data_IF_681905467450
#
_entry.id   IF_681905467450
#
_cell.length_a   1.000
_cell.length_b   1.000
_cell.length_c   1.000
_cell.angle_alpha   90.00
_cell.angle_beta   90.00
_cell.angle_gamma   90.00
#
_symmetry.space_group_name_H-M   'P 1'
#
loop_
_entity.id
_entity.type
_entity.pdbx_description
1 polymer ?
#
# COMPACT_ATOMS: atom_id res chain seq x y z
N UNK A 1 -3.80 19.08 19.41
CA UNK A 1 -4.36 20.24 18.28
C UNK A 1 -5.20 21.17 17.39
N UNK A 2 -5.49 22.15 17.75
CA UNK A 2 -6.91 21.98 16.93
C UNK A 2 -6.72 21.94 15.68
N UNK A 3 -7.14 20.72 14.85
CA UNK A 3 -7.05 20.43 13.72
C UNK A 3 -8.25 20.74 12.95
N UNK A 4 -7.97 21.53 11.65
CA UNK A 4 -9.27 21.77 10.80
C UNK A 4 -9.48 20.73 9.14
N UNK A 5 -8.86 20.32 9.12
CA UNK A 5 -8.56 19.22 7.85
C UNK A 5 -7.71 17.61 8.04
N UNK A 6 -8.40 16.87 7.51
CA UNK A 6 -7.59 15.36 6.92
C UNK A 6 -6.71 15.26 5.94
N UNK A 7 -5.77 15.24 5.92
CA UNK A 7 -4.79 15.23 4.50
C UNK A 7 -4.32 13.37 4.33
N UNK A 8 -5.17 12.35 3.48
CA UNK A 8 -4.53 11.44 3.21
C UNK A 8 -3.36 11.54 2.15
N UNK A 9 -2.43 10.63 2.21
CA UNK A 9 -1.02 11.19 1.32
C UNK A 9 -0.96 9.85 0.98
N UNK A 10 -1.05 9.67 -0.52
CA UNK A 10 -0.86 8.10 -1.54
C UNK A 10 0.23 8.62 -2.42
N UNK A 11 0.86 7.53 -3.10
CA UNK A 11 1.75 7.27 -4.36
C UNK A 11 0.52 7.85 -5.48
N UNK A 12 -0.59 7.78 -5.99
CA UNK A 12 -0.94 8.23 -7.22
C UNK A 12 -1.25 6.78 -7.89
N UNK A 13 -1.59 7.05 -9.56
CA UNK A 13 -1.37 6.23 -10.87
C UNK A 13 -2.48 6.41 -11.53
N UNK A 14 -2.31 5.84 -12.49
CA UNK A 14 -3.27 6.81 -14.21
C UNK A 14 -4.39 5.77 -14.19
N UNK A 15 -5.44 7.10 -14.26
CA UNK A 15 -6.42 6.66 -14.42
C UNK A 15 -7.29 6.17 -16.02
N UNK A 16 -6.18 6.70 -16.53
CA UNK A 16 -7.12 6.03 -18.20
C UNK A 16 -5.60 5.63 -18.65
N UNK A 17 -5.42 4.89 -20.05
CA UNK A 17 -4.72 4.17 -20.33
C UNK A 17 -3.95 5.08 -21.07
N UNK A 18 -4.29 6.29 -21.52
CA UNK A 18 -3.32 7.37 -21.68
C UNK A 18 -2.38 8.11 -21.05
N UNK A 19 -2.73 7.99 -19.75
CA UNK A 19 -1.80 8.55 -18.57
C UNK A 19 -0.63 7.68 -18.33
N UNK A 20 -0.62 6.34 -18.62
CA UNK A 20 0.17 5.50 -18.37
C UNK A 20 1.60 5.68 -18.59
N UNK A 21 2.43 6.22 -19.35
CA UNK A 21 3.71 6.99 -19.81
C UNK A 21 3.81 8.09 -19.56
N UNK A 22 2.77 9.21 -19.24
CA UNK A 22 2.91 10.66 -18.82
C UNK A 22 3.41 10.32 -17.33
N UNK A 23 2.57 9.23 -16.53
CA UNK A 23 2.76 8.73 -14.73
C UNK A 23 4.03 8.46 -14.61
N UNK A 24 4.04 7.35 -15.37
CA UNK A 24 5.95 6.53 -15.53
C UNK A 24 6.42 7.97 -15.17
N UNK A 25 6.67 8.51 -16.69
CA UNK A 25 7.74 9.83 -16.75
C UNK A 25 7.92 10.55 -15.65
N UNK A 26 6.69 10.99 -14.75
CA UNK A 26 6.95 11.81 -13.71
C UNK A 26 7.58 10.88 -12.28
N UNK A 27 7.26 9.56 -12.28
CA UNK A 27 7.74 8.33 -11.05
C UNK A 27 9.31 8.30 -11.36
N UNK A 28 9.44 8.35 -12.59
CA UNK A 28 10.97 8.21 -13.26
C UNK A 28 11.46 9.52 -12.92
N UNK A 29 11.53 10.60 -13.28
CA UNK A 29 11.85 11.88 -13.12
C UNK A 29 13.08 11.80 -11.92
N UNK A 30 14.04 12.36 -12.13
CA UNK A 30 15.74 12.38 -11.32
C UNK A 30 16.27 10.67 -11.13
N UNK A 31 15.21 10.25 -11.98
CA UNK A 31 15.99 8.41 -11.70
C UNK A 31 16.70 7.89 -13.10
N UNK A 32 18.08 7.53 -13.06
CA UNK A 32 18.24 6.71 -14.14
C UNK A 32 17.68 5.35 -14.50
N UNK A 33 16.71 5.47 -14.75
CA UNK A 33 15.65 4.09 -15.37
C UNK A 33 15.54 3.91 -16.77
N UNK A 34 16.00 2.83 -17.19
CA UNK A 34 15.75 2.45 -18.83
C UNK A 34 14.65 2.71 -19.46
N UNK A 35 14.36 3.20 -20.52
CA UNK A 35 13.06 3.24 -21.42
C UNK A 35 12.48 1.84 -21.64
N UNK A 36 13.69 0.82 -21.57
CA UNK A 36 13.51 -0.35 -21.64
C UNK A 36 12.48 -1.07 -20.70
N UNK A 37 12.63 -0.20 -18.99
CA UNK A 37 11.97 -0.82 -18.39
C UNK A 37 11.03 0.28 -18.09
N UNK A 38 10.65 1.11 -18.16
CA UNK A 38 9.61 1.80 -18.15
C UNK A 38 8.22 1.72 -18.92
N UNK A 39 8.79 1.00 -19.89
CA UNK A 39 7.62 0.26 -21.48
C UNK A 39 7.11 -0.75 -20.71
N UNK A 40 8.29 -1.49 -20.03
CA UNK A 40 7.94 -2.99 -19.26
C UNK A 40 7.13 -2.78 -18.12
N UNK A 41 7.04 -1.53 -17.49
CA UNK A 41 6.04 -1.38 -16.77
C UNK A 41 5.14 -0.79 -17.17
N UNK A 42 4.52 -0.01 -18.06
CA UNK A 42 3.97 0.95 -19.19
C UNK A 42 2.92 -0.26 -19.41
N UNK A 43 3.58 -1.78 -20.00
CA UNK A 43 2.36 -3.02 -20.23
C UNK A 43 2.11 -3.67 -18.94
N UNK A 44 2.42 -3.77 -17.88
CA UNK A 44 2.41 -3.98 -16.75
C UNK A 44 0.32 -3.40 -16.50
N UNK A 45 0.50 -1.82 -16.09
CA UNK A 45 -0.40 -0.88 -16.65
C UNK A 45 -1.79 -1.59 -17.63
N UNK A 46 -1.06 -1.73 -18.55
CA UNK A 46 -1.87 -1.57 -19.87
C UNK A 46 -2.92 -3.49 -19.78
N UNK A 47 -2.16 -4.46 -18.89
CA UNK A 47 -2.85 -5.58 -18.51
C UNK A 47 -4.03 -5.79 -17.53
N UNK A 48 -4.07 -4.34 -16.75
CA UNK A 48 -4.98 -4.12 -15.74
C UNK A 48 -5.98 -4.18 -16.75
N UNK A 49 -7.40 -4.41 -16.15
CA UNK A 49 -9.18 -3.92 -16.71
C UNK A 49 -9.07 -2.76 -16.76
N UNK A 50 -9.29 -2.24 -18.22
CA UNK A 50 -9.05 -1.11 -18.37
C UNK A 50 -7.98 0.08 -18.64
N UNK A 51 -6.72 -0.21 -18.27
CA UNK A 51 -5.75 0.00 -18.79
C UNK A 51 -5.35 0.92 -17.70
N UNK A 52 -5.68 1.21 -16.15
CA UNK A 52 -6.12 1.98 -15.43
C UNK A 52 -5.64 1.25 -14.21
N UNK A 53 -5.28 2.50 -13.02
CA UNK A 53 -4.61 2.03 -11.72
C UNK A 53 -6.22 2.01 -10.87
N UNK A 54 -6.52 1.32 -9.87
CA UNK A 54 -7.70 1.13 -9.24
C UNK A 54 -7.28 2.25 -7.82
N UNK A 55 -5.95 2.82 -7.52
CA UNK A 55 -5.31 3.29 -6.71
C UNK A 55 -5.98 4.45 -6.09
N UNK A 56 -6.38 5.29 -7.59
CA UNK A 56 -6.78 6.62 -6.96
C UNK A 56 -8.20 6.63 -6.45
N UNK A 57 -9.11 5.71 -7.32
CA UNK A 57 -10.54 5.14 -6.26
C UNK A 57 -10.63 4.46 -5.33
N UNK A 58 -9.54 3.93 -5.24
CA UNK A 58 -10.20 3.36 -3.38
C UNK A 58 -9.24 4.21 -2.22
N UNK A 59 -8.37 5.38 -2.64
CA UNK A 59 -7.93 6.11 -1.53
C UNK A 59 -9.27 7.22 -1.19
N UNK A 60 -10.05 7.62 -2.09
CA UNK A 60 -11.37 8.86 -2.38
C UNK A 60 -12.25 7.56 -1.71
N UNK A 61 -12.40 6.59 -1.44
CA UNK A 61 -13.40 5.58 -1.03
C UNK A 61 -12.50 5.78 0.54
N UNK A 62 -11.43 5.72 0.90
CA UNK A 62 -11.32 5.58 2.15
C UNK A 62 -11.27 6.98 2.54
N UNK A 63 -10.85 8.07 2.01
CA UNK A 63 -11.32 9.26 2.20
C UNK A 63 -12.67 9.85 2.62
N UNK A 64 -13.81 9.01 1.63
CA UNK A 64 -15.17 9.35 2.18
C UNK A 64 -15.47 8.32 3.46
N UNK A 65 -15.01 7.05 3.68
CA UNK A 65 -15.14 6.34 4.61
C UNK A 65 -14.60 7.43 5.75
N UNK A 66 -13.43 7.36 6.21
CA UNK A 66 -13.41 8.31 6.84
C UNK A 66 -14.13 9.52 7.61
N UNK A 67 -14.08 10.13 6.76
CA UNK A 67 -14.84 11.78 6.92
C UNK A 67 -16.48 11.06 7.35
N UNK A 68 -16.98 10.40 6.65
CA UNK A 68 -17.83 9.44 7.51
C UNK A 68 -18.23 8.77 9.30
N UNK A 69 -16.90 8.44 9.46
CA UNK A 69 -16.40 7.66 10.72
C UNK A 69 -16.67 8.85 11.49
N UNK A 70 -15.50 9.89 10.86
CA UNK A 70 -15.08 10.94 11.69
C UNK A 70 -16.66 12.09 12.18
N UNK A 71 -17.74 12.37 11.33
CA UNK A 71 -18.56 12.98 11.91
C UNK A 71 -19.66 11.93 12.40
N UNK A 72 -19.72 10.64 12.77
CA UNK A 72 -20.35 9.82 13.70
C UNK A 72 -19.87 10.40 14.72
N UNK A 73 -18.37 10.14 15.30
CA UNK A 73 -17.97 9.74 16.38
C UNK A 73 -16.50 10.47 16.57
N UNK A 74 -16.91 11.61 15.86
CA UNK A 74 -15.88 13.24 16.22
C UNK A 74 -15.96 14.06 15.78
N UNK A 75 -15.01 15.66 15.92
CA UNK A 75 -15.08 16.47 15.18
C UNK A 75 -15.64 15.98 13.33
N UNK A 76 -16.40 16.74 12.90
CA UNK A 76 -16.47 16.36 11.46
C UNK A 76 -15.39 17.06 10.74
N UNK A 77 -14.57 16.98 10.18
CA UNK A 77 -13.14 17.16 10.05
C UNK A 77 -13.34 16.78 8.01
N UNK A 78 -13.67 17.67 7.66
CA UNK A 78 -12.99 17.12 6.14
C UNK A 78 -12.21 16.41 5.60
N UNK A 79 -12.20 15.80 4.88
CA UNK A 79 -10.88 14.44 4.87
C UNK A 79 -10.70 15.02 3.45
N UNK A 80 -9.47 15.03 2.90
CA UNK A 80 -8.60 15.24 1.20
C UNK A 80 -7.96 14.27 1.25
N UNK A 81 -7.57 14.23 0.20
CA UNK A 81 -6.80 13.54 -0.80
C UNK A 81 -5.71 13.86 -1.45
N UNK A 82 -4.02 13.51 -1.45
CA UNK A 82 -3.32 14.35 -2.05
C UNK A 82 -2.13 13.38 -2.30
N UNK A 83 -1.78 13.54 -3.84
CA UNK A 83 -1.06 12.05 -4.50
C UNK A 83 0.31 12.63 -4.57
N UNK A 84 1.18 11.25 -4.54
CA UNK A 84 3.14 12.63 -4.79
C UNK A 84 3.01 12.11 -6.63
N UNK A 85 2.34 11.34 -7.11
CA UNK A 85 3.00 11.07 -8.70
C UNK A 85 1.76 11.29 -10.11
N UNK A 86 0.36 11.11 -9.15
CA UNK A 86 -0.44 11.58 -10.13
C UNK A 86 -2.09 12.41 -9.50
N UNK A 87 -3.27 12.79 -10.26
CA UNK A 87 -4.41 13.77 -9.81
C UNK A 87 -4.81 13.19 -8.49
N UNK A 88 -5.16 13.49 -7.41
CA UNK A 88 -4.93 14.78 -7.69
C UNK A 88 -3.67 14.91 -6.70
N UNK A 89 -2.92 16.06 -7.22
CA UNK A 89 -1.73 16.04 -6.49
C UNK A 89 -1.73 16.61 -5.53
N UNK A 90 -0.35 16.24 -4.80
CA UNK A 90 -0.24 16.96 -2.93
C UNK A 90 -0.54 18.85 -3.50
N UNK A 91 -0.22 19.32 -4.46
CA UNK A 91 -0.09 21.23 -4.42
C UNK A 91 -1.12 21.28 -5.12
N UNK A 92 -2.11 20.97 -5.88
CA UNK A 92 -3.67 20.87 -6.26
C UNK A 92 -4.53 20.92 -5.11
N UNK A 93 -4.66 19.67 -4.19
CA UNK A 93 -4.90 19.50 -2.93
C UNK A 93 -5.07 20.53 -1.86
N UNK A 94 -3.76 20.85 -1.52
CA UNK A 94 -2.86 21.63 -0.70
C UNK A 94 -3.84 23.57 -1.37
N UNK A 95 -3.70 23.67 -2.41
CA UNK A 95 -4.38 25.30 -2.73
C UNK A 95 -5.83 25.16 -2.59
N UNK A 96 -6.73 23.64 -3.29
CA UNK A 96 -7.71 23.62 -3.05
C UNK A 96 -7.95 23.64 -1.17
N UNK A 97 -7.17 23.29 -0.27
CA UNK A 97 -7.32 23.13 1.45
C UNK A 97 -7.48 24.95 1.48
N UNK A 98 -6.20 25.47 1.48
CA UNK A 98 -5.83 27.16 1.36
C UNK A 98 -6.87 28.03 0.99
N UNK A 99 -8.37 27.78 -0.44
CA UNK A 99 -9.02 28.23 -0.87
C UNK A 99 -10.68 27.94 -0.04
N UNK A 100 -10.30 26.64 0.82
CA UNK A 100 -10.99 26.60 2.24
C UNK A 100 -10.94 27.02 3.60
N UNK A 101 -9.72 27.77 3.76
CA UNK A 101 -9.38 28.33 4.33
C UNK A 101 -8.83 27.47 5.67
N UNK A 102 -8.72 26.37 5.29
CA UNK A 102 -8.19 25.50 6.40
C UNK A 102 -6.39 25.88 6.96
N UNK A 103 -6.32 25.66 8.05
CA UNK A 103 -5.02 26.49 8.18
C UNK A 103 -3.98 25.16 9.26
N UNK A 104 -4.90 24.15 9.47
CA UNK A 104 -3.97 23.18 10.06
C UNK A 104 -4.12 21.72 10.21
N UNK A 105 -3.54 20.63 9.03
CA UNK A 105 -4.15 19.40 8.90
C UNK A 105 -3.31 18.19 9.15
N UNK A 106 -3.71 16.72 9.91
CA UNK A 106 -3.46 16.32 9.96
C UNK A 106 -3.36 14.95 8.51
N UNK A 107 -1.82 15.11 8.30
CA UNK A 107 -1.37 14.04 6.84
C UNK A 107 -1.27 12.87 7.61
N UNK A 108 -2.06 12.03 7.13
CA UNK A 108 -2.11 10.47 7.33
C UNK A 108 -1.40 10.06 6.10
N UNK A 109 0.04 9.36 6.00
CA UNK A 109 0.81 8.92 5.08
C UNK A 109 0.50 7.22 4.82
N UNK A 110 -0.33 7.12 3.85
CA UNK A 110 -0.83 5.39 3.25
C UNK A 110 0.27 4.80 2.42
N UNK A 111 1.07 4.89 3.76
CA UNK A 111 2.19 3.52 3.50
C UNK A 111 2.43 2.98 5.13
N UNK A 112 2.22 1.82 5.38
CA UNK A 112 2.14 1.40 6.65
C UNK A 112 3.83 1.21 7.08
N UNK A 113 4.74 0.64 6.43
CA UNK A 113 6.39 0.49 6.98
C UNK A 113 6.70 1.77 6.49
N UNK A 114 8.19 2.06 7.65
CA UNK A 114 8.57 3.32 7.49
C UNK A 114 9.89 2.95 6.98
N UNK A 115 10.49 3.66 5.98
CA UNK A 115 11.51 3.85 4.98
C UNK A 115 11.97 5.03 4.42
N UNK A 116 12.53 5.53 4.03
CA UNK A 116 13.14 6.96 3.06
C UNK A 116 11.96 6.67 1.71
N UNK A 117 11.73 6.00 1.48
CA UNK A 117 10.51 6.08 -0.48
C UNK A 117 9.38 5.89 0.56
N UNK A 118 8.98 5.43 1.39
CA UNK A 118 7.45 5.35 1.88
C UNK A 118 7.14 6.49 2.40
N UNK A 119 8.01 6.82 3.44
CA UNK A 119 7.61 8.30 4.93
C UNK A 119 8.59 9.42 4.34
N UNK A 120 9.93 9.66 4.72
CA UNK A 120 10.59 10.36 4.51
C UNK A 120 10.58 11.08 3.21
N UNK A 121 9.95 10.83 2.08
CA UNK A 121 10.07 11.39 0.56
C UNK A 121 8.61 11.62 0.26
N UNK A 122 7.43 11.21 1.06
CA UNK A 122 5.93 11.67 1.19
C UNK A 122 6.50 12.76 1.98
N UNK A 123 6.74 12.92 3.15
CA UNK A 123 6.58 14.26 3.75
C UNK A 123 7.68 15.23 3.11
N UNK A 124 8.78 15.20 2.44
CA UNK A 124 9.35 15.93 1.77
C UNK A 124 8.69 16.27 0.59
N UNK A 125 7.91 15.27 0.41
CA UNK A 125 6.65 16.03 -1.35
C UNK A 125 5.78 16.58 -1.04
N UNK A 126 5.17 16.71 0.48
CA UNK A 126 4.52 16.78 1.05
C UNK A 126 4.83 18.54 1.36
N UNK A 127 6.24 18.64 1.91
CA UNK A 127 7.02 19.96 2.53
C UNK A 127 7.26 20.77 0.92
N UNK A 128 7.91 20.42 -0.04
CA UNK A 128 7.75 21.08 -1.18
C UNK A 128 6.13 21.23 -1.83
N UNK A 129 5.08 20.72 -1.96
CA UNK A 129 4.10 20.88 -2.02
C UNK A 129 3.42 21.92 -1.77
N UNK A 130 3.72 22.32 -0.33
CA UNK A 130 3.70 23.29 0.81
C UNK A 130 4.19 24.78 0.07
N UNK A 131 5.39 24.60 0.21
CA UNK A 131 6.34 25.77 0.09
C UNK A 131 5.82 26.44 -1.26
N UNK A 132 4.99 25.61 -2.18
CA UNK A 132 5.07 26.42 -4.00
C UNK A 132 3.84 27.07 -3.63
N UNK A 133 2.59 26.78 -2.16
CA UNK A 133 1.61 26.90 -2.75
C UNK A 133 0.88 27.68 -1.57
N UNK A 134 0.47 29.05 -2.08
CA UNK A 134 0.35 30.15 -0.86
C UNK A 134 -0.84 30.00 0.13
N UNK A 135 -0.73 30.35 1.18
CA UNK A 135 -1.17 29.82 2.66
C UNK A 135 -2.10 28.31 2.93
N UNK A 136 -0.98 27.72 1.85
CA UNK A 136 -1.29 26.19 2.24
C UNK A 136 -1.25 25.92 3.66
N UNK A 137 -2.01 25.05 4.62
CA UNK A 137 -2.21 24.63 5.74
C UNK A 137 -0.81 24.16 6.38
N UNK A 138 -0.47 24.11 7.64
CA UNK A 138 0.42 23.42 8.06
C UNK A 138 0.13 22.22 8.74
N UNK A 139 0.51 21.37 8.15
CA UNK A 139 0.73 19.39 7.71
C UNK A 139 1.56 18.95 8.86
N UNK A 140 1.02 18.36 9.70
CA UNK A 140 1.41 17.63 11.02
C UNK A 140 1.39 16.31 10.47
N UNK A 141 2.14 15.15 11.31
CA UNK A 141 1.83 13.79 10.48
C UNK A 141 1.95 12.97 11.58
N UNK A 142 0.51 12.09 11.19
CA UNK A 142 -0.19 10.81 11.90
C UNK A 142 1.18 10.03 12.66
N UNK A 143 1.39 9.43 13.41
CA UNK A 143 2.80 8.57 14.03
C UNK A 143 2.47 7.39 13.52
N UNK A 144 3.58 6.44 13.23
CA UNK A 144 3.53 5.01 12.93
C UNK A 144 2.61 4.31 13.06
N UNK A 145 1.80 3.84 12.12
CA UNK A 145 0.62 2.96 12.61
C UNK A 145 0.70 1.32 11.70
N UNK A 146 1.82 0.81 11.17
CA UNK A 146 1.53 -0.17 10.64
C UNK A 146 1.51 -1.98 11.40
N UNK A 147 2.10 -0.81 12.56
CA UNK A 147 1.47 -2.21 13.88
C UNK A 147 0.24 -2.11 14.25
N UNK A 148 -0.53 -0.97 14.38
CA UNK A 148 -1.99 -0.04 14.79
C UNK A 148 -2.69 -1.96 14.91
N UNK A 149 -3.45 -2.40 16.31
CA UNK A 149 -4.05 -3.00 16.31
C UNK A 149 -5.36 -3.45 15.54
N UNK A 150 -6.06 -2.11 15.01
CA UNK A 150 -7.17 -2.71 13.94
C UNK A 150 -6.92 -2.94 12.49
N UNK A 151 -5.38 -2.24 12.59
CA UNK A 151 -5.14 -2.81 11.29
C UNK A 151 -4.45 -4.01 10.67
N UNK A 152 -3.88 -4.93 11.94
CA UNK A 152 -3.37 -5.93 11.90
C UNK A 152 -4.71 -6.49 11.84
N UNK A 153 -6.08 -6.46 12.79
CA UNK A 153 -7.23 -7.14 12.79
C UNK A 153 -8.00 -6.31 10.91
N UNK A 154 -8.15 -5.57 10.57
CA UNK A 154 -8.45 -5.81 8.85
C UNK A 154 -7.99 -6.79 7.84
N UNK A 155 -6.20 -6.46 8.41
CA UNK A 155 -5.66 -7.78 8.07
C UNK A 155 -5.59 -8.82 7.61
N UNK A 156 -6.10 -9.57 9.06
CA UNK A 156 -6.36 -10.51 9.26
C UNK A 156 -7.75 -11.26 8.87
N UNK A 157 -8.59 -10.11 8.89
CA UNK A 157 -10.26 -10.34 8.67
C UNK A 157 -10.59 -10.82 7.02
N UNK A 158 -9.23 -10.07 6.07
CA UNK A 158 -8.68 -10.22 4.81
C UNK A 158 -8.49 -11.36 4.67
N UNK A 159 -7.39 -12.07 5.21
CA UNK A 159 -6.53 -13.15 4.98
C UNK A 159 -7.50 -14.26 5.38
N UNK A 160 -8.69 -14.23 6.38
CA UNK A 160 -9.70 -15.48 6.94
C UNK A 160 -10.75 -15.42 5.76
N UNK A 161 -10.94 -14.47 4.78
CA UNK A 161 -11.35 -14.72 3.73
C UNK A 161 -10.96 -15.40 2.57
N UNK A 162 -9.52 -15.07 2.47
CA UNK A 162 -8.94 -15.81 1.28
C UNK A 162 -8.95 -17.35 1.77
N UNK A 163 -8.47 -17.77 2.99
CA UNK A 163 -8.50 -18.96 3.17
C UNK A 163 -9.85 -19.71 3.36
N UNK A 164 -11.23 -19.19 3.21
CA UNK A 164 -12.44 -19.64 2.88
C UNK A 164 -12.63 -20.56 1.82
N UNK A 165 -11.82 -19.95 0.50
CA UNK A 165 -11.77 -20.64 -0.34
C UNK A 165 -10.58 -21.64 -0.87
N UNK A 166 -9.89 -21.80 0.24
CA UNK A 166 -9.38 -23.34 0.49
C UNK A 166 -9.82 -24.46 1.04
N UNK A 167 -10.25 -25.75 0.42
CA UNK A 167 -10.96 -26.63 0.97
C UNK A 167 -10.78 -26.51 2.63
N UNK A 168 -12.06 -27.36 3.23
CA UNK A 168 -11.83 -26.87 4.72
C UNK A 168 -10.92 -27.87 5.43
N UNK A 169 -10.47 -29.03 5.11
CA UNK A 169 -9.72 -30.36 5.42
C UNK A 169 -8.01 -29.45 4.77
N UNK A 170 -7.83 -28.63 4.15
CA UNK A 170 -6.52 -28.66 3.94
C UNK A 170 -5.65 -26.79 4.74
N UNK A 171 -7.26 -26.07 4.70
CA UNK A 171 -6.80 -24.73 5.12
C UNK A 171 -5.69 -24.49 6.89
N UNK A 172 -5.93 -25.77 7.56
CA UNK A 172 -5.08 -25.64 8.95
C UNK A 172 -3.44 -25.85 8.39
N UNK A 173 -3.14 -26.43 7.39
CA UNK A 173 -1.59 -26.69 7.06
C UNK A 173 -1.71 -26.12 5.49
N UNK A 174 -2.35 -25.07 5.37
CA UNK A 174 -1.85 -24.22 3.95
C UNK A 174 -0.97 -23.04 3.96
N UNK A 175 0.16 -22.38 3.54
CA UNK A 175 0.93 -21.83 3.61
C UNK A 175 0.17 -20.28 3.96
N UNK A 176 0.76 -19.35 4.82
CA UNK A 176 0.16 -18.28 4.52
C UNK A 176 1.80 -17.31 3.48
N UNK A 177 1.08 -16.44 3.16
CA UNK A 177 2.80 -15.66 2.50
C UNK A 177 2.48 -13.86 2.15
N UNK A 178 3.08 -13.34 3.81
CA UNK A 178 2.99 -11.72 3.07
C UNK A 178 3.76 -11.04 2.50
N UNK A 179 2.95 -10.46 1.67
CA UNK A 179 4.25 -9.73 0.92
C UNK A 179 3.82 -8.19 0.85
N UNK A 180 5.54 -7.46 0.66
CA UNK A 180 5.32 -6.29 0.81
C UNK A 180 6.76 -6.04 -0.56
N UNK A 181 6.81 -4.53 -0.50
CA UNK A 181 7.63 -3.88 -1.84
C UNK A 181 8.87 -3.88 -1.05
N UNK A 182 9.73 -4.91 -2.37
CA UNK A 182 11.26 -5.06 -2.00
C UNK A 182 11.96 -3.84 -2.31
N UNK A 183 12.71 -3.56 -1.39
CA UNK A 183 13.93 -2.22 -1.38
C UNK A 183 15.31 -2.76 -1.19
N UNK A 184 15.86 -1.95 -2.05
CA UNK A 184 17.63 -1.89 -2.10
C UNK A 184 17.86 -2.02 -0.75
N UNK A 185 18.80 -3.52 -0.26
CA UNK A 185 19.49 -3.76 1.44
C UNK A 185 19.57 -2.37 1.96
N UNK A 186 20.44 -1.10 1.55
CA UNK A 186 20.99 -0.61 2.28
C UNK A 186 19.92 0.42 2.68
N UNK A 187 18.83 0.76 1.70
CA UNK A 187 17.76 1.80 2.15
C UNK A 187 16.72 0.39 3.20
N UNK A 188 17.03 -0.51 3.52
CA UNK A 188 16.07 -1.21 4.01
C UNK A 188 16.84 -1.20 5.53
N UNK A 189 18.04 -1.54 5.44
CA UNK A 189 19.09 -1.72 6.78
C UNK A 189 19.13 -0.43 7.84
N UNK A 190 18.94 0.78 7.09
CA UNK A 190 19.02 2.26 7.21
C UNK A 190 17.44 2.46 8.14
N UNK A 191 16.22 1.64 8.18
CA UNK A 191 15.27 1.85 8.08
C UNK A 191 14.30 0.77 9.04
N UNK A 192 13.46 1.02 10.20
CA UNK A 192 12.41 -0.10 10.63
C UNK A 192 11.77 -0.53 9.92
N UNK A 193 11.78 -0.95 8.50
CA UNK A 193 10.53 -1.10 7.48
C UNK A 193 10.60 -3.52 7.90
N UNK A 194 11.65 -3.52 7.47
CA UNK A 194 11.61 -5.31 7.53
C UNK A 194 10.91 -5.33 9.16
N UNK A 195 11.53 -4.65 10.72
CA UNK A 195 11.08 -5.03 11.81
C UNK A 195 9.19 -4.84 12.26
N UNK A 196 9.32 -3.55 11.37
CA UNK A 196 7.49 -3.29 11.50
C UNK A 196 6.60 -3.97 10.30
N UNK A 197 7.33 -4.33 9.40
CA UNK A 197 6.98 -5.48 8.63
C UNK A 197 5.96 -7.10 9.28
N UNK A 198 7.68 -7.15 9.95
CA UNK A 198 7.46 -8.80 10.32
C UNK A 198 6.87 -8.80 11.84
N UNK A 199 6.73 -7.53 12.32
CA UNK A 199 5.70 -7.61 13.87
C UNK A 199 4.52 -7.56 13.09
N UNK A 200 3.97 -6.59 12.39
CA UNK A 200 2.59 -6.57 11.76
C UNK A 200 2.03 -8.40 11.04
N UNK A 201 2.94 -8.53 10.05
CA UNK A 201 2.84 -10.44 9.86
C UNK A 201 2.70 -10.95 11.11
N UNK A 202 3.61 -10.99 12.13
CA UNK A 202 3.19 -12.14 13.87
C UNK A 202 2.03 -11.57 13.84
N UNK A 203 1.67 -10.29 14.38
CA UNK A 203 0.35 -9.77 14.93
C UNK A 203 -1.01 -10.48 13.97
N UNK A 204 -0.85 -10.64 12.76
CA UNK A 204 -1.73 -11.39 11.98
C UNK A 204 -1.73 -12.71 12.13
N UNK A 205 -0.72 -13.39 11.95
CA UNK A 205 -0.53 -14.87 11.86
C UNK A 205 -1.35 -14.89 13.34
N UNK A 206 -1.17 -14.41 14.78
CA UNK A 206 -1.55 -14.24 16.16
C UNK A 206 -2.83 -14.64 16.25
N UNK A 207 -3.40 -13.48 15.35
CA UNK A 207 -5.31 -13.43 15.24
C UNK A 207 -5.66 -14.11 14.33
N UNK A 208 -4.84 -15.28 13.17
CA UNK A 208 -5.38 -16.07 12.65
C UNK A 208 -4.88 -17.43 13.35
N UNK A 209 -4.31 -17.65 14.40
CA UNK A 209 -4.16 -18.41 14.90
C UNK A 209 -3.29 -19.63 14.05
N UNK A 210 -2.61 -19.08 13.05
CA UNK A 210 -2.14 -19.53 11.78
C UNK A 210 -0.10 -19.68 11.99
N UNK A 211 0.00 -20.45 12.46
CA UNK A 211 1.62 -20.23 12.61
C UNK A 211 2.51 -20.66 11.28
N UNK A 212 2.22 -21.49 10.42
CA UNK A 212 2.88 -21.57 8.92
C UNK A 212 2.94 -19.85 8.23
N UNK A 213 3.70 -19.49 7.88
CA UNK A 213 3.66 -18.53 7.48
C UNK A 213 4.91 -17.88 7.23
N UNK A 214 5.43 -17.03 5.69
CA UNK A 214 6.49 -16.44 5.38
C UNK A 214 6.40 -15.14 4.88
N UNK A 215 7.08 -14.16 5.14
CA UNK A 215 7.12 -12.86 4.09
C UNK A 215 8.34 -13.14 3.35
N UNK A 216 7.71 -12.56 1.92
CA UNK A 216 8.18 -12.52 0.60
C UNK A 216 8.45 -10.96 0.35
N UNK A 217 9.08 -10.48 -0.42
CA UNK A 217 8.90 -9.42 -1.08
C UNK A 217 8.64 -9.21 -2.51
N UNK A 218 8.24 -8.50 -3.02
CA UNK A 218 7.71 -7.91 -4.91
C UNK A 218 8.12 -7.00 -5.17
N UNK A 219 8.09 -6.35 -6.48
CA UNK A 219 8.34 -5.10 -6.96
C UNK A 219 9.46 -4.81 -7.40
N UNK A 220 10.70 -5.71 -7.60
CA UNK A 220 11.95 -5.16 -7.56
C UNK A 220 12.30 -4.49 -9.03
N UNK A 221 12.35 -3.12 -8.63
CA UNK A 221 11.89 -2.30 -9.93
C UNK A 221 13.70 -1.55 -10.30
N UNK A 222 15.32 -1.48 -9.63
CA UNK A 222 16.19 -1.56 -9.29
C UNK A 222 16.93 -2.25 -10.33
N UNK A 223 18.52 -1.80 -10.39
CA UNK A 223 19.41 -2.02 -11.57
C UNK A 223 19.33 -3.71 -10.55
N UNK A 224 19.44 -5.06 -11.65
CA UNK A 224 19.91 -5.79 -10.98
C UNK A 224 21.16 -6.08 -10.06
N UNK A 225 22.10 -5.26 -10.64
CA UNK A 225 23.84 -5.16 -10.10
C UNK A 225 23.25 -4.88 -8.44
N UNK A 226 22.31 -4.07 -7.43
CA UNK A 226 21.97 -3.91 -6.59
C UNK A 226 21.53 -4.92 -5.90
N UNK A 227 21.65 -5.17 -4.78
CA UNK A 227 20.59 -6.10 -3.87
C UNK A 227 19.55 -5.68 -3.13
N UNK A 228 18.70 -6.20 -3.14
CA UNK A 228 17.46 -5.88 -2.91
C UNK A 228 16.84 -6.86 -1.87
N UNK A 229 15.70 -6.42 -0.94
CA UNK A 229 15.36 -7.85 0.06
C UNK A 229 14.46 -9.08 -0.69
N UNK A 230 15.21 -9.91 0.03
CA UNK A 230 14.74 -11.46 -0.60
C UNK A 230 14.08 -12.01 0.47
N UNK A 231 13.67 -13.45 0.52
CA UNK A 231 12.75 -14.02 -1.02
C UNK A 231 12.17 -13.02 -1.55
N UNK A 232 12.09 -12.89 -3.20
CA UNK A 232 10.96 -12.61 -4.16
C UNK A 232 9.56 -13.57 -4.01
N UNK A 233 8.63 -12.91 -3.99
CA UNK A 233 7.29 -14.14 -3.99
C UNK A 233 6.81 -15.04 -4.86
N UNK A 234 7.53 -14.72 -6.03
CA UNK A 234 7.71 -15.99 -7.10
C UNK A 234 8.52 -16.77 -6.75
N UNK A 235 9.75 -16.84 -6.18
CA UNK A 235 10.93 -17.54 -5.72
C UNK A 235 9.76 -18.40 -4.63
N UNK A 236 9.11 -18.00 -3.53
CA UNK A 236 8.47 -18.65 -2.58
C UNK A 236 7.65 -19.07 -2.76
N UNK A 237 7.15 -19.20 -3.44
CA UNK A 237 5.35 -19.32 -4.37
C UNK A 237 6.29 -20.98 -5.06
N UNK A 238 7.71 -20.94 -5.73
CA UNK A 238 8.00 -21.94 -6.58
C UNK A 238 8.72 -23.30 -5.50
N UNK A 239 8.93 -22.53 -3.95
CA UNK A 239 9.93 -23.45 -3.38
C UNK A 239 8.39 -24.44 -2.39
N UNK A 240 7.58 -23.57 -2.21
CA UNK A 240 5.79 -24.08 -1.37
C UNK A 240 5.47 -25.64 -2.50
N UNK A 241 5.45 -24.79 -4.09
CA UNK A 241 4.95 -26.12 -4.58
C UNK A 241 6.11 -27.65 -4.91
N UNK A 242 6.91 -27.15 -4.75
CA UNK A 242 8.25 -27.93 -4.82
C UNK A 242 8.12 -28.49 -3.63
N UNK A 243 8.10 -28.31 -2.53
CA UNK A 243 7.58 -28.87 -1.33
C UNK A 243 6.57 -29.59 -1.11
N UNK A 244 5.56 -29.71 -2.42
CA UNK A 244 4.63 -30.67 -2.45
C UNK A 244 2.95 -29.98 -1.82
N UNK A 245 3.38 -28.44 -2.01
CA UNK A 245 2.12 -27.77 -1.13
C UNK A 245 1.03 -27.62 -2.46
N UNK A 246 -0.45 -27.72 -1.85
CA UNK A 246 -1.41 -27.50 -3.06
C UNK A 246 -2.20 -26.44 -3.16
N UNK A 247 -2.06 -25.37 -1.81
CA UNK A 247 -2.45 -24.54 -1.80
C UNK A 247 -1.57 -23.16 -0.99
N UNK A 248 -1.43 -21.67 -1.43
CA UNK A 248 -1.04 -20.84 -0.72
C UNK A 248 -1.79 -19.70 -0.59
N UNK A 249 -2.47 -19.26 0.43
CA UNK A 249 -2.70 -17.81 1.03
C UNK A 249 -1.33 -16.60 0.95
N UNK A 250 -1.80 -16.02 -0.22
CA UNK A 250 -0.88 -14.62 -0.44
C UNK A 250 -1.57 -13.18 0.21
N UNK A 251 -1.35 -12.53 1.08
CA UNK A 251 -1.29 -11.38 1.83
C UNK A 251 -1.08 -10.16 1.70
N UNK A 252 -1.01 -9.44 0.68
CA UNK A 252 -0.47 -8.04 0.32
C UNK A 252 -0.13 -6.70 1.68
N UNK A 253 0.01 -7.10 2.54
CA UNK A 253 0.23 -6.35 4.07
C UNK A 253 0.81 -5.09 3.90
N UNK A 254 2.11 -5.00 2.90
CA UNK A 254 2.50 -3.66 2.35
C UNK A 254 2.05 -2.93 1.80
N UNK A 255 0.16 -2.87 1.78
CA UNK A 255 -0.33 -2.18 0.80
C UNK A 255 -1.46 -2.17 1.07
N UNK A 256 -2.23 -0.59 1.08
CA UNK A 256 -3.42 -0.79 1.36
C UNK A 256 -4.43 -0.52 0.60
N UNK A 257 -4.00 -0.17 -0.98
CA UNK A 257 -5.18 -0.68 -1.76
C UNK A 257 -4.34 -1.79 -2.91
N UNK A 258 -5.00 -2.40 -3.77
CA UNK A 258 -4.76 -2.28 -4.60
C UNK A 258 -4.11 -1.52 -5.88
N UNK A 259 -3.24 -1.94 -6.47
CA UNK A 259 -2.86 -1.36 -7.61
C UNK A 259 -2.14 -1.99 -8.15
N UNK A 260 -0.78 -1.65 -9.31
CA UNK A 260 -0.50 -2.68 -10.69
C UNK A 260 0.32 -3.27 -10.16
N UNK A 261 1.21 -2.88 -8.90
CA UNK A 261 2.68 -3.89 -8.19
C UNK A 261 1.47 -5.11 -7.33
N UNK A 262 0.52 -5.26 -6.82
CA UNK A 262 -0.62 -6.35 -6.38
C UNK A 262 -1.18 -6.85 -7.51
N UNK A 263 -1.46 -6.20 -8.54
CA UNK A 263 -2.33 -7.31 -9.13
C UNK A 263 -1.89 -7.92 -10.28
N UNK A 264 -0.51 -7.03 -10.44
CA UNK A 264 0.21 -7.47 -11.77
C UNK A 264 1.28 -8.74 -11.10
N UNK A 265 1.80 -8.22 -10.31
CA UNK A 265 2.95 -9.24 -9.62
C UNK A 265 2.06 -10.53 -9.24
N UNK A 266 0.78 -10.13 -8.21
CA UNK A 266 0.32 -11.02 -7.53
C UNK A 266 -0.93 -11.62 -8.65
N UNK A 267 -1.92 -11.14 -8.66
CA UNK A 267 -2.91 -11.77 -9.89
C UNK A 267 -2.43 -12.43 -11.34
N UNK A 268 -1.21 -11.73 -11.53
CA UNK A 268 -0.29 -12.10 -13.08
C UNK A 268 0.53 -13.07 -13.11
N UNK A 269 1.93 -12.41 -12.56
CA UNK A 269 3.02 -13.23 -12.12
C UNK A 269 2.70 -14.26 -11.58
N UNK A 270 2.32 -13.98 -10.16
CA UNK A 270 2.38 -14.91 -9.14
C UNK A 270 1.61 -16.22 -9.74
N UNK A 271 0.45 -15.65 -9.61
CA UNK A 271 -1.28 -16.88 -10.08
C UNK A 271 0.09 -17.51 -11.58
N UNK A 272 0.21 -17.40 -12.66
CA UNK A 272 0.89 -17.90 -13.88
C UNK A 272 1.47 -19.18 -13.26
N UNK A 273 2.86 -18.43 -12.61
CA UNK A 273 3.42 -20.05 -12.00
C UNK A 273 3.02 -20.56 -11.05
N UNK A 274 2.35 -20.05 -10.14
CA UNK A 274 1.68 -21.46 -9.64
C UNK A 274 0.55 -22.12 -10.11
N UNK A 275 -0.44 -21.82 -11.43
CA UNK A 275 -0.79 -22.53 -12.28
C UNK A 275 0.12 -23.62 -12.94
N UNK A 276 1.40 -23.50 -13.54
CA UNK A 276 2.14 -23.90 -13.86
C UNK A 276 2.77 -24.90 -13.04
N UNK A 277 2.83 -24.71 -11.77
CA UNK A 277 3.88 -25.47 -10.94
C UNK A 277 2.32 -26.05 -10.40
N UNK A 278 0.90 -26.45 -10.30
CA UNK A 278 0.12 -26.81 -9.68
C UNK A 278 -0.22 -26.54 -8.32
N UNK A 279 -0.02 -25.48 -8.18
CA UNK A 279 -0.16 -24.59 -6.46
C UNK A 279 -1.34 -23.44 -6.73
N UNK A 280 -2.52 -23.64 -5.98
CA UNK A 280 -3.47 -23.07 -5.98
C UNK A 280 -3.54 -21.78 -5.19
N UNK A 281 -3.30 -20.72 -5.99
CA UNK A 281 -2.90 -19.39 -5.37
C UNK A 281 -4.11 -18.46 -4.60
N UNK A 282 -4.79 -18.53 -3.81
CA UNK A 282 -5.17 -17.79 -3.04
C UNK A 282 -4.91 -16.22 -2.76
N UNK A 283 -5.79 -15.48 -3.27
CA UNK A 283 -5.18 -13.62 -2.84
C UNK A 283 -6.21 -12.99 -1.90
N UNK A 284 -5.70 -12.90 -0.69
CA UNK A 284 -6.58 -12.05 -0.04
C UNK A 284 -6.36 -10.79 -0.58
N UNK A 285 -7.61 -9.72 -0.46
CA UNK A 285 -7.79 -8.21 -0.71
C UNK A 285 -6.71 -7.42 0.01
N UNK A 286 -6.09 -6.62 -0.51
CA UNK A 286 -5.49 -5.41 0.33
C UNK A 286 -6.36 -4.89 1.61
N UNK A 287 -6.79 -3.83 2.37
CA UNK A 287 -7.01 -3.57 3.45
C UNK A 287 -8.67 -2.69 2.32
N UNK A 288 -7.80 -2.03 1.62
CA UNK A 288 -8.92 -1.13 0.72
C UNK A 288 -9.79 -0.24 2.12
N UNK A 289 -11.19 -0.09 1.91
CA UNK A 289 -11.77 0.89 2.83
C UNK A 289 -12.49 -0.46 3.82
N UNK A 290 -11.77 -1.23 4.16
CA UNK A 290 -12.38 -2.18 5.54
C UNK A 290 -12.48 -1.40 6.93
N UNK A 291 -14.18 -1.71 7.40
CA UNK A 291 -14.26 -1.06 8.09
C UNK A 291 -13.27 -0.98 9.32
N UNK A 292 -12.55 -1.93 9.95
CA UNK A 292 -11.15 -2.22 11.21
C UNK A 292 -10.34 -1.37 10.55
N UNK A 293 -10.13 -0.80 9.17
CA UNK A 293 -8.79 -0.15 8.64
C UNK A 293 -9.38 1.44 8.63
N UNK A 294 -10.86 1.98 8.54
CA UNK A 294 -11.30 3.49 8.39
C UNK A 294 -11.13 3.43 9.83
N UNK A 295 -11.70 2.63 11.10
CA UNK A 295 -11.52 2.85 12.32
C UNK A 295 -10.54 3.64 12.72
N UNK A 296 -9.08 2.38 12.54
CA UNK A 296 -8.03 3.13 12.86
C UNK A 296 -7.69 4.42 12.44
N UNK A 297 -7.59 4.64 10.83
CA UNK A 297 -7.45 6.36 10.64
C UNK A 297 -8.13 7.51 11.44
N UNK A 298 -9.67 7.03 12.13
CA UNK A 298 -10.14 7.86 12.83
C UNK A 298 -9.33 7.93 14.44
N UNK A 299 -9.19 6.36 14.51
CA UNK A 299 -8.12 6.79 16.04
C UNK A 299 -6.90 7.42 15.93
N UNK A 300 -6.34 7.59 14.52
CA UNK A 300 -5.11 8.64 14.47
C UNK A 300 -5.63 10.03 14.70
N UNK A 301 -6.85 9.99 14.04
CA UNK A 301 -7.08 11.89 13.48
C UNK A 301 -7.64 12.00 15.08
N UNK A 302 -8.65 10.92 15.92
CA UNK A 302 -8.91 11.69 17.15
C UNK A 302 -7.74 11.79 18.57
N UNK A 303 -6.46 10.95 17.79
CA UNK A 303 -5.48 11.25 19.34
C UNK A 303 -4.33 12.26 19.06
N UNK A 304 -4.53 12.85 17.80
CA UNK A 304 -3.75 13.85 17.56
C UNK A 304 -4.95 15.49 17.36
N UNK A 305 -6.22 15.64 17.46
CA UNK A 305 -7.05 16.78 18.22
C UNK A 305 -6.49 17.05 19.77
#
# INVERSE_FOLDING_TARGET
MNLDAVLLIAFGGPTAPDEIRPFLEIVARGRNIPPERLEEVAHHYERMPGGRSPLAERTLAQAQALERALAERGPALPVHVGMRNWHPFLHETLAEMAARGHKRALGIILSPFRCEASWDRYKADVAAASARTPGAPEVAFAPPWGGHPRFVAAVAERARAAFEEVPAGERAWTPLVFTAHSLPVPMADAAPYVAELTAAAHGVADRLEHRRFSIAYQSRSGSPREPWLEPDVVGVLRALAASGERHAVVVPIGYVCDHVEVLYDLDVAARALAAERGLALHRAPTVNDHPEFVAMLADLVRSAA
#
